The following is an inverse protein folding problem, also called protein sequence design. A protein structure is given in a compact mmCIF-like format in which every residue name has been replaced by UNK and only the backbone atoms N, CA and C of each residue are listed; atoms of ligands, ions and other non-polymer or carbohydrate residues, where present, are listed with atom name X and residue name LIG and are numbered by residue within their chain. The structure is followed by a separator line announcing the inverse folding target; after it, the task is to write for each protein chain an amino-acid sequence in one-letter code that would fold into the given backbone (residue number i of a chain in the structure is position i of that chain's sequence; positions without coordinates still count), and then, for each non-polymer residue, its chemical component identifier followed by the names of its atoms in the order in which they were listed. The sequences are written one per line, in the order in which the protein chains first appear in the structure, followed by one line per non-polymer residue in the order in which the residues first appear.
data_IF_427555630854
#
_entry.id   IF_427555630854
#
_cell.length_a   1.000
_cell.length_b   1.000
_cell.length_c   1.000
_cell.angle_alpha   90.00
_cell.angle_beta   90.00
_cell.angle_gamma   90.00
#
_symmetry.space_group_name_H-M   'P 1'
#
loop_
_entity.id
_entity.type
_entity.pdbx_description
1 polymer ?
#
# COMPACT_ATOMS: atom_id res chain seq x y z
N UNK A 1 -2.75 31.69 -29.20
CA UNK A 1 -1.92 30.95 -28.26
C UNK A 1 -0.69 30.98 -27.13
N UNK A 2 -0.24 32.67 -27.54
CA UNK A 2 0.73 33.24 -26.11
C UNK A 2 -0.18 33.47 -25.13
N UNK A 3 -1.17 33.91 -25.41
CA UNK A 3 -2.33 34.07 -23.51
C UNK A 3 -2.92 33.07 -23.49
N UNK A 4 -2.78 31.59 -23.70
CA UNK A 4 -3.09 30.87 -23.06
C UNK A 4 -1.78 30.47 -21.93
N UNK A 5 -0.85 30.60 -23.20
CA UNK A 5 0.74 29.80 -22.43
C UNK A 5 0.62 30.46 -20.81
N UNK A 6 0.67 32.06 -21.01
CA UNK A 6 0.48 32.76 -20.22
C UNK A 6 0.08 32.73 -18.75
N UNK A 7 -1.38 32.40 -19.37
CA UNK A 7 -2.60 31.89 -18.01
C UNK A 7 -1.79 30.46 -17.66
N UNK A 8 -1.40 29.91 -18.42
CA UNK A 8 -1.18 28.29 -17.84
C UNK A 8 0.42 28.90 -16.59
N UNK A 9 1.33 29.23 -17.46
CA UNK A 9 2.68 29.40 -16.80
C UNK A 9 2.01 30.40 -15.25
N UNK A 10 1.21 31.59 -15.13
CA UNK A 10 0.50 31.87 -14.07
C UNK A 10 -0.04 31.36 -13.22
N UNK A 11 -1.00 29.77 -13.38
CA UNK A 11 -1.47 28.88 -12.86
C UNK A 11 -0.57 28.21 -12.25
N UNK A 12 0.87 27.53 -13.04
CA UNK A 12 1.68 26.92 -12.59
C UNK A 12 2.44 27.92 -11.19
N UNK A 13 2.87 28.84 -11.71
CA UNK A 13 3.61 29.74 -10.65
C UNK A 13 2.73 30.22 -9.53
N UNK A 14 1.57 30.08 -9.26
CA UNK A 14 0.71 30.45 -8.07
C UNK A 14 0.47 29.36 -7.59
N UNK A 15 0.57 28.02 -7.78
CA UNK A 15 0.32 26.90 -7.40
C UNK A 15 1.93 26.37 -6.70
N UNK A 16 2.96 26.55 -7.63
CA UNK A 16 4.03 26.63 -6.77
C UNK A 16 4.60 27.59 -5.39
N UNK A 17 4.22 28.53 -5.79
CA UNK A 17 4.25 29.52 -4.57
C UNK A 17 3.36 29.17 -3.02
N UNK A 18 2.04 28.45 -3.63
CA UNK A 18 1.29 28.18 -2.86
C UNK A 18 1.92 26.71 -2.16
N UNK A 19 2.72 26.19 -2.35
CA UNK A 19 3.06 24.68 -2.37
C UNK A 19 3.97 25.47 -1.35
N UNK A 20 5.16 26.41 -1.75
CA UNK A 20 6.50 26.62 -0.94
C UNK A 20 6.05 27.70 0.22
N UNK A 21 4.51 28.10 0.26
CA UNK A 21 4.06 28.29 1.86
C UNK A 21 3.58 27.30 2.25
N UNK A 22 2.97 26.41 1.75
CA UNK A 22 2.97 25.45 2.59
C UNK A 22 3.82 24.39 3.48
N UNK A 23 4.87 24.46 2.31
CA UNK A 23 6.69 23.17 3.03
C UNK A 23 6.86 24.43 3.93
N UNK A 24 6.85 25.41 4.21
CA UNK A 24 7.65 26.65 5.07
C UNK A 24 6.82 26.23 6.39
N UNK A 25 5.39 26.66 5.86
CA UNK A 25 4.58 26.55 7.17
C UNK A 25 5.26 24.99 7.78
N UNK A 26 4.58 23.90 6.72
CA UNK A 26 5.23 22.63 8.15
C UNK A 26 7.05 22.38 8.62
N UNK A 27 7.66 22.94 7.87
CA UNK A 27 8.93 23.26 8.53
C UNK A 27 8.90 23.58 9.77
N UNK A 28 8.16 24.66 10.03
CA UNK A 28 7.92 25.06 11.28
C UNK A 28 7.12 24.83 12.39
N UNK A 29 6.07 24.02 11.85
CA UNK A 29 5.58 22.97 12.64
C UNK A 29 6.27 22.02 13.27
N UNK A 30 7.17 21.26 12.54
CA UNK A 30 7.61 20.26 12.39
C UNK A 30 8.58 20.67 13.29
N UNK A 31 9.60 21.80 13.15
CA UNK A 31 10.67 22.33 13.96
C UNK A 31 10.11 22.65 15.49
N UNK A 32 9.27 22.85 15.45
CA UNK A 32 8.34 23.48 16.64
C UNK A 32 7.89 22.01 17.82
N UNK A 33 7.67 20.85 16.37
CA UNK A 33 7.38 19.51 17.42
C UNK A 33 8.59 18.30 17.38
N UNK A 34 10.11 18.89 16.60
CA UNK A 34 11.05 17.77 16.84
C UNK A 34 11.70 17.13 17.91
N UNK A 35 11.03 17.46 19.38
CA UNK A 35 11.02 16.75 20.28
C UNK A 35 9.91 16.31 20.92
N UNK A 36 8.98 16.16 20.43
CA UNK A 36 8.03 15.33 20.62
C UNK A 36 7.43 14.30 20.13
N UNK A 37 8.36 13.57 19.10
CA UNK A 37 8.08 12.24 18.93
C UNK A 37 6.87 11.27 18.23
N UNK A 38 6.11 12.48 17.91
CA UNK A 38 4.66 12.21 17.83
C UNK A 38 3.89 10.62 16.76
N UNK A 39 5.26 10.52 16.14
CA UNK A 39 4.55 9.17 15.53
C UNK A 39 5.51 8.01 16.24
N UNK A 40 5.76 8.08 17.40
CA UNK A 40 6.40 6.79 18.12
C UNK A 40 5.47 6.30 18.48
N UNK A 41 5.22 4.81 17.69
CA UNK A 41 4.15 3.87 18.90
C UNK A 41 5.02 3.20 19.37
N UNK A 42 3.75 2.40 20.52
CA UNK A 42 4.16 1.44 20.70
C UNK A 42 4.83 0.20 20.26
N UNK A 43 4.07 -0.36 19.04
CA UNK A 43 4.82 -1.34 18.16
C UNK A 43 5.18 0.15 16.96
N UNK A 44 6.27 -1.00 16.40
CA UNK A 44 6.54 -0.83 14.85
C UNK A 44 5.68 -0.90 13.61
N UNK A 45 5.58 0.02 12.74
CA UNK A 45 4.67 -0.21 11.28
C UNK A 45 4.95 -0.99 10.67
N UNK A 46 4.43 -1.38 9.71
CA UNK A 46 4.60 -2.30 8.84
C UNK A 46 3.81 -1.63 7.63
N UNK A 47 5.16 -1.18 6.76
CA UNK A 47 3.73 -0.81 5.22
C UNK A 47 4.00 -1.73 4.00
N UNK A 48 2.35 -1.81 4.02
CA UNK A 48 2.27 -3.00 2.93
C UNK A 48 2.02 -2.06 1.52
N UNK A 49 2.69 -2.28 0.31
CA UNK A 49 1.97 -1.45 -0.63
C UNK A 49 0.95 -2.56 -1.66
N UNK A 50 0.84 -1.49 -2.51
CA UNK A 50 -0.22 -1.87 -3.58
C UNK A 50 0.00 -2.82 -4.46
N UNK A 51 -0.71 -3.40 -5.45
CA UNK A 51 -0.31 -3.83 -7.19
C UNK A 51 0.92 -2.97 -7.34
N UNK A 52 1.32 -3.60 -8.37
CA UNK A 52 2.63 -3.66 -9.59
C UNK A 52 3.26 -2.67 -9.36
N UNK A 53 3.65 -1.96 -8.14
CA UNK A 53 4.50 -1.46 -7.53
C UNK A 53 5.43 -2.16 -6.26
N UNK A 54 6.89 -1.25 -6.35
CA UNK A 54 7.22 -2.39 -4.88
C UNK A 54 8.49 -1.20 -4.69
N UNK A 55 8.99 -1.30 -3.02
CA UNK A 55 9.45 -0.64 -2.02
C UNK A 55 11.01 -0.66 -2.74
N UNK A 56 11.12 -0.29 -4.34
CA UNK A 56 13.11 0.17 -4.83
C UNK A 56 14.07 1.22 -3.46
N UNK A 57 15.32 0.50 -3.46
CA UNK A 57 15.94 1.50 -2.93
C UNK A 57 15.92 2.89 -3.16
N UNK A 58 15.90 3.14 -4.56
CA UNK A 58 15.78 4.01 -5.09
C UNK A 58 14.27 5.13 -5.71
N UNK A 59 13.81 4.21 -5.77
CA UNK A 59 12.01 4.27 -6.07
C UNK A 59 11.19 4.11 -4.55
N UNK A 60 11.17 4.48 -3.75
CA UNK A 60 10.24 4.08 -2.50
C UNK A 60 8.69 4.32 -3.50
N UNK A 61 7.60 3.39 -2.70
CA UNK A 61 6.07 3.42 -3.49
C UNK A 61 5.90 4.32 -2.24
N UNK A 62 6.06 4.52 -1.17
CA UNK A 62 5.58 5.81 -0.20
C UNK A 62 6.25 7.12 -0.28
N UNK A 63 7.16 7.14 -1.14
CA UNK A 63 7.68 8.60 -1.50
C UNK A 63 8.46 9.26 -0.20
N UNK A 64 7.74 10.22 0.24
CA UNK A 64 8.56 10.60 1.44
C UNK A 64 7.81 10.31 2.82
N UNK A 65 6.75 9.71 2.77
CA UNK A 65 5.83 9.35 3.97
C UNK A 65 6.99 8.35 5.16
N UNK A 66 7.77 7.36 4.49
CA UNK A 66 8.37 6.81 5.86
C UNK A 66 9.50 7.92 6.34
N UNK A 67 10.21 8.20 5.47
CA UNK A 67 11.47 9.29 6.30
C UNK A 67 10.34 10.34 7.15
N UNK A 68 9.68 10.89 6.75
CA UNK A 68 8.58 11.90 7.54
C UNK A 68 7.92 11.28 9.19
N UNK A 69 7.52 10.17 8.69
CA UNK A 69 7.41 9.07 10.16
C UNK A 69 8.59 9.02 10.96
N UNK A 70 9.59 8.36 10.49
CA UNK A 70 11.04 8.11 10.80
C UNK A 70 11.15 9.24 12.23
N UNK A 71 11.43 10.65 11.38
CA UNK A 71 12.11 11.90 12.01
C UNK A 71 10.99 12.45 13.19
N UNK A 72 9.69 11.79 13.27
CA UNK A 72 8.87 12.00 14.52
C UNK A 72 8.55 10.91 15.11
N UNK A 73 10.04 9.99 14.88
CA UNK A 73 9.43 8.79 15.54
C UNK A 73 9.43 7.84 15.61
N UNK A 74 8.20 7.12 14.31
CA UNK A 74 8.41 5.87 14.06
C UNK A 74 9.17 4.77 14.11
N UNK A 75 9.14 3.64 14.31
CA UNK A 75 9.90 2.50 13.23
C UNK A 75 9.01 1.76 12.57
N UNK A 76 9.62 2.13 10.98
CA UNK A 76 9.40 1.37 9.94
C UNK A 76 9.62 0.54 9.49
N UNK A 77 9.02 -0.43 9.37
CA UNK A 77 9.06 -1.54 8.06
C UNK A 77 8.57 -1.83 6.76
N UNK A 78 8.38 -2.10 5.95
CA UNK A 78 8.16 -3.17 4.44
C UNK A 78 7.77 -4.17 4.72
N UNK A 79 6.67 -4.50 3.90
CA UNK A 79 5.98 -5.39 3.50
C UNK A 79 7.09 -7.12 2.76
N UNK A 80 7.52 -5.88 1.91
CA UNK A 80 8.71 -6.40 1.18
C UNK A 80 8.15 -8.03 0.36
N UNK A 81 6.86 -7.97 0.46
CA UNK A 81 5.63 -8.81 -0.68
C UNK A 81 5.88 -8.50 -1.77
N UNK A 82 5.17 -9.78 -2.45
CA UNK A 82 5.48 -9.65 -4.43
C UNK A 82 4.42 -8.19 -5.01
N UNK A 83 4.40 -7.83 -6.07
CA UNK A 83 3.76 -6.89 -6.10
C UNK A 83 2.72 -7.34 -7.36
N UNK A 84 2.43 -8.31 -7.97
CA UNK A 84 1.36 -8.46 -8.62
C UNK A 84 1.51 -10.51 -8.39
N UNK A 85 0.99 -10.74 -6.84
CA UNK A 85 0.43 -12.10 -6.88
C UNK A 85 -0.92 -11.71 -6.83
N UNK A 86 -1.83 -12.62 -6.29
CA UNK A 86 -3.05 -13.39 -5.83
C UNK A 86 -3.07 -12.93 -4.39
N UNK A 87 -4.50 -12.24 -3.54
CA UNK A 87 -4.16 -12.22 -2.38
C UNK A 87 -3.70 -12.75 -1.23
N UNK A 88 -4.30 -14.32 -1.49
CA UNK A 88 -4.18 -15.32 -0.58
C UNK A 88 -2.56 -15.63 -0.55
N UNK A 89 -1.46 -15.59 -1.46
CA UNK A 89 -0.54 -15.54 -1.85
C UNK A 89 0.24 -14.47 -1.20
N UNK A 90 0.14 -13.17 -1.75
CA UNK A 90 0.67 -11.63 -1.13
C UNK A 90 0.51 -11.93 0.45
N UNK A 91 -0.91 -12.37 0.79
CA UNK A 91 -1.09 -12.42 2.77
C UNK A 91 -0.65 -13.26 3.34
N UNK A 92 0.08 -14.54 2.60
CA UNK A 92 0.93 -15.50 2.96
C UNK A 92 2.65 -14.71 3.25
N UNK A 93 3.35 -14.37 2.11
CA UNK A 93 4.41 -13.32 2.74
C UNK A 93 3.69 -12.22 4.05
N UNK A 94 2.93 -11.93 3.51
CA UNK A 94 2.52 -10.79 4.96
C UNK A 94 2.82 -11.21 6.33
N UNK A 95 2.14 -12.02 6.26
CA UNK A 95 2.05 -13.48 7.71
C UNK A 95 3.65 -13.52 7.68
N UNK A 96 4.27 -13.90 6.54
CA UNK A 96 5.49 -14.71 7.62
C UNK A 96 6.51 -13.17 7.63
N UNK A 97 6.17 -12.27 6.82
CA UNK A 97 7.09 -10.94 7.37
C UNK A 97 6.79 -10.18 8.64
N UNK A 98 5.40 -10.38 8.95
CA UNK A 98 4.73 -10.17 10.78
C UNK A 98 6.14 -10.63 11.39
N UNK A 99 6.28 -11.91 11.15
CA UNK A 99 7.22 -12.75 12.26
C UNK A 99 8.45 -12.39 12.49
N UNK A 100 9.21 -11.89 10.80
CA UNK A 100 10.31 -11.35 10.72
C UNK A 100 10.68 -10.24 11.81
N UNK A 101 9.50 -9.08 11.32
CA UNK A 101 9.90 -8.08 11.91
C UNK A 101 9.06 -8.24 13.38
N UNK A 102 8.57 -9.04 14.00
CA UNK A 102 8.69 -8.99 15.78
C UNK A 102 9.92 -9.62 15.97
N UNK A 103 10.64 -11.14 15.17
CA UNK A 103 11.94 -11.83 15.97
C UNK A 103 12.66 -10.61 15.52
N UNK A 104 12.85 -9.54 14.97
CA UNK A 104 13.65 -8.38 14.40
C UNK A 104 14.12 -7.34 15.33
N UNK A 105 12.74 -7.28 16.03
CA UNK A 105 11.99 -6.24 17.27
C UNK A 105 12.11 -6.42 18.42
N UNK A 106 11.86 -7.21 19.04
CA UNK A 106 11.54 -8.33 20.10
C UNK A 106 9.94 -7.76 20.58
N UNK A 107 9.35 -7.23 19.71
CA UNK A 107 8.09 -6.48 19.75
C UNK A 107 6.86 -7.42 19.59
N UNK A 108 6.14 -7.27 20.79
CA UNK A 108 4.73 -8.26 20.47
C UNK A 108 3.81 -8.41 19.55
N UNK A 109 3.41 -7.18 19.04
CA UNK A 109 2.59 -6.98 17.40
C UNK A 109 3.13 -5.55 16.83
N UNK A 110 2.76 -5.97 16.07
CA UNK A 110 3.05 -4.59 14.69
C UNK A 110 1.80 -4.02 14.82
N UNK A 111 1.54 -2.76 13.95
CA UNK A 111 1.02 -1.72 13.53
C UNK A 111 0.65 -1.85 11.85
N UNK A 112 -0.26 -1.93 10.88
CA UNK A 112 0.01 -1.65 9.83
C UNK A 112 -0.85 -0.53 9.16
N UNK A 113 -0.09 -0.62 8.18
CA UNK A 113 -0.79 0.55 7.08
C UNK A 113 -0.58 0.36 5.65
N UNK A 114 -1.27 -0.48 5.09
CA UNK A 114 -1.26 -1.17 3.56
C UNK A 114 -2.35 -0.20 2.70
N UNK A 115 -1.74 0.25 1.62
CA UNK A 115 -2.17 0.77 0.34
C UNK A 115 -2.70 -0.31 -0.38
N UNK A 116 -4.00 0.24 -0.92
CA UNK A 116 -5.00 -0.34 -2.43
C UNK A 116 -5.22 -1.87 -2.03
N UNK A 117 -4.75 -2.80 -2.97
CA UNK A 117 -4.55 -4.33 -2.56
C UNK A 117 -4.22 -4.73 -1.20
N UNK A 118 -2.90 -4.05 -0.83
CA UNK A 118 -2.00 -4.20 0.41
C UNK A 118 -3.34 -4.39 1.42
N UNK A 119 -4.55 -3.90 1.58
CA UNK A 119 -5.22 -3.92 2.40
C UNK A 119 -5.91 -5.45 2.54
N UNK A 120 -6.43 -5.62 1.38
CA UNK A 120 -6.90 -7.05 1.44
C UNK A 120 -6.37 -8.07 1.65
N UNK A 121 -4.66 -8.13 0.86
CA UNK A 121 -3.85 -8.99 1.74
C UNK A 121 -3.40 -9.19 3.28
N UNK A 122 -2.67 -8.07 3.76
CA UNK A 122 -2.98 -7.81 5.39
C UNK A 122 -4.58 -8.18 5.88
N UNK A 123 -5.92 -8.19 5.63
CA UNK A 123 -6.94 -8.47 5.83
C UNK A 123 -7.10 -10.11 5.65
N UNK A 124 -5.87 -10.33 4.31
CA UNK A 124 -6.62 -12.10 4.32
C UNK A 124 -5.58 -12.97 5.34
N UNK A 125 -4.02 -12.39 5.66
CA UNK A 125 -3.00 -12.55 6.63
C UNK A 125 -3.47 -13.01 7.84
N UNK A 126 -4.18 -11.60 8.30
CA UNK A 126 -5.25 -11.57 9.84
C UNK A 126 -6.01 -13.19 10.03
N UNK A 127 -7.28 -12.67 8.83
CA UNK A 127 -8.46 -13.70 8.86
C UNK A 127 -8.45 -15.32 8.94
N UNK A 128 -7.06 -15.60 7.90
CA UNK A 128 -7.17 -17.33 7.40
C UNK A 128 -6.34 -17.43 7.74
N UNK A 129 -4.75 -16.65 8.25
CA UNK A 129 -3.67 -17.39 8.30
C UNK A 129 -2.87 -17.26 9.73
N UNK A 130 -3.76 -16.58 10.64
CA UNK A 130 -3.47 -16.70 12.27
C UNK A 130 -2.25 -15.47 12.52
N UNK A 131 -2.44 -14.61 11.67
CA UNK A 131 -1.34 -13.56 12.09
C UNK A 131 -2.23 -12.50 12.84
N UNK A 132 -3.55 -12.22 13.44
CA UNK A 132 -4.38 -11.25 14.15
C UNK A 132 -3.78 -11.07 15.38
N UNK A 133 -3.56 -12.00 15.88
CA UNK A 133 -2.64 -12.05 17.52
C UNK A 133 -1.53 -11.05 17.31
N UNK A 134 -0.83 -10.68 16.11
CA UNK A 134 0.45 -10.50 16.23
C UNK A 134 0.18 -9.34 15.38
N UNK A 135 -1.16 -8.52 15.15
CA UNK A 135 -1.23 -7.33 14.98
C UNK A 135 -2.32 -6.51 15.55
N UNK A 136 -1.91 -4.98 15.83
CA UNK A 136 -2.43 -4.31 16.79
C UNK A 136 -3.80 -3.18 16.31
N UNK A 137 -2.80 -2.73 14.90
CA UNK A 137 -4.08 -2.16 13.93
C UNK A 137 -3.20 -2.31 12.45
N UNK A 138 -4.64 -2.14 12.05
CA UNK A 138 -4.60 -2.23 10.71
C UNK A 138 -5.17 -0.74 10.27
N UNK A 139 -4.40 -0.26 9.37
CA UNK A 139 -5.13 1.71 8.66
C UNK A 139 -4.92 1.23 7.36
N UNK A 140 -6.23 1.00 6.26
CA UNK A 140 -6.21 1.12 5.03
C UNK A 140 -5.88 2.58 4.40
N UNK A 141 -5.62 2.07 3.33
CA UNK A 141 -5.76 3.81 2.59
C UNK A 141 -6.04 3.03 1.16
N UNK A 142 -7.04 3.46 0.44
CA UNK A 142 -7.77 3.41 -0.64
C UNK A 142 -7.68 1.99 -0.74
N UNK A 143 -8.05 1.29 -0.35
CA UNK A 143 -8.26 -0.75 -0.82
C UNK A 143 -9.79 -0.25 -0.94
N UNK A 144 -9.39 -1.13 -2.04
CA UNK A 144 -11.00 -1.63 -2.48
C UNK A 144 -11.34 -2.67 -1.79
N UNK A 145 -12.03 -2.43 -1.00
CA UNK A 145 -13.00 -3.61 -0.19
C UNK A 145 -14.11 -4.30 -0.59
N UNK A 146 -14.66 -3.27 -1.87
CA UNK A 146 -15.77 -3.36 -2.38
C UNK A 146 -16.00 -3.85 -3.68
N UNK A 147 -14.28 -4.21 -4.17
CA UNK A 147 -14.00 -4.01 -5.63
C UNK A 147 -13.38 -2.61 -6.24
N UNK A 148 -13.01 -3.00 -7.14
CA UNK A 148 -12.16 -1.74 -8.03
C UNK A 148 -12.81 -1.75 -10.27
N UNK A 149 -13.49 -0.42 -9.71
CA UNK A 149 -14.91 -0.25 -11.69
C UNK A 149 -12.98 -0.41 -12.08
N UNK A 150 -12.24 -0.27 -12.13
CA UNK A 150 -10.92 -0.41 -13.17
C UNK A 150 -10.47 -1.40 -13.75
N UNK A 151 -10.46 -2.26 -12.82
CA UNK A 151 -9.93 -4.24 -12.43
C UNK A 151 -11.39 -4.43 -13.27
N UNK A 152 -12.18 -4.25 -13.56
CA UNK A 152 -13.54 -5.08 -13.90
C UNK A 152 -13.63 -4.13 -15.26
N UNK A 153 -13.47 -2.97 -15.93
CA UNK A 153 -13.21 -2.43 -16.73
C UNK A 153 -11.83 -3.10 -17.47
N UNK A 154 -10.67 -3.11 -16.79
CA UNK A 154 -9.34 -3.83 -17.57
C UNK A 154 -9.17 -5.09 -18.09
N UNK A 155 -10.19 -5.98 -17.20
CA UNK A 155 -10.33 -7.45 -17.79
C UNK A 155 -11.51 -7.17 -19.20
N UNK A 156 -12.61 -6.46 -18.99
CA UNK A 156 -13.19 -6.90 -19.91
C UNK A 156 -12.70 -6.12 -21.26
N UNK A 157 -11.88 -4.98 -21.06
CA UNK A 157 -11.49 -4.86 -22.40
C UNK A 157 -10.66 -5.44 -23.06
N UNK A 158 -9.67 -5.93 -22.34
CA UNK A 158 -8.69 -7.23 -23.54
C UNK A 158 -9.47 -8.44 -23.41
N UNK A 159 -9.54 -8.79 -24.75
CA UNK A 159 -10.38 -9.81 -25.67
C UNK A 159 -9.67 -11.02 -24.74
N UNK A 160 -10.38 -12.11 -24.03
CA UNK A 160 -9.77 -13.46 -23.55
C UNK A 160 -8.70 -14.06 -23.84
N UNK A 161 -9.00 -13.88 -25.48
CA UNK A 161 -7.57 -14.88 -26.27
C UNK A 161 -6.38 -14.39 -26.20
N UNK A 162 -6.44 -12.98 -25.78
CA UNK A 162 -5.64 -11.63 -25.61
C UNK A 162 -4.93 -11.76 -24.25
N UNK A 163 -5.68 -12.14 -23.52
CA UNK A 163 -5.37 -11.83 -21.76
C UNK A 163 -3.97 -12.31 -21.26
N UNK A 164 -3.79 -13.48 -21.87
CA UNK A 164 -2.81 -14.35 -21.28
C UNK A 164 -1.78 -13.94 -21.95
N UNK A 165 -1.84 -13.01 -23.25
CA UNK A 165 -0.20 -12.86 -23.92
C UNK A 165 -0.09 -11.45 -23.13
N UNK A 166 -0.80 -10.12 -22.52
CA UNK A 166 -0.48 -9.46 -21.73
C UNK A 166 -0.59 -9.69 -20.74
N UNK A 167 -0.41 -10.80 -19.94
CA UNK A 167 -0.13 -11.24 -18.61
C UNK A 167 1.17 -11.44 -18.38
N UNK A 168 1.84 -12.03 -19.53
CA UNK A 168 2.65 -13.15 -19.99
C UNK A 168 3.85 -11.93 -20.04
N UNK A 169 3.56 -10.95 -21.01
CA UNK A 169 4.23 -9.88 -21.12
C UNK A 169 4.15 -8.81 -19.58
N UNK A 170 3.43 -8.40 -19.14
CA UNK A 170 2.92 -7.86 -18.02
C UNK A 170 4.29 -8.75 -16.55
N UNK A 171 3.97 -9.85 -16.97
CA UNK A 171 4.53 -11.17 -15.92
C UNK A 171 6.19 -10.57 -16.16
N UNK A 172 6.56 -10.73 -17.25
CA UNK A 172 7.72 -10.86 -17.96
C UNK A 172 8.95 -9.15 -17.44
N UNK A 173 7.90 -8.60 -17.09
CA UNK A 173 8.16 -7.48 -16.46
C UNK A 173 8.71 -6.79 -15.64
N UNK A 174 7.50 -7.60 -14.57
CA UNK A 174 7.26 -7.71 -13.19
C UNK A 174 8.64 -8.37 -12.57
N UNK A 175 8.83 -9.43 -13.55
CA UNK A 175 10.17 -10.09 -13.06
C UNK A 175 11.60 -9.66 -13.00
N UNK A 176 11.89 -8.59 -14.12
CA UNK A 176 12.89 -7.61 -14.01
C UNK A 176 12.91 -6.65 -13.28
N UNK A 177 11.63 -6.25 -12.67
CA UNK A 177 11.62 -5.18 -11.63
C UNK A 177 11.57 -5.76 -9.61
N UNK A 178 11.80 -7.22 -10.04
CA UNK A 178 11.95 -7.85 -8.51
C UNK A 178 11.05 -8.99 -8.15
N UNK A 179 9.76 -9.10 -8.89
CA UNK A 179 8.61 -9.85 -8.42
C UNK A 179 9.81 -11.28 -8.99
N UNK A 180 9.14 -12.57 -8.11
CA UNK A 180 10.10 -13.87 -8.28
C UNK A 180 8.92 -14.87 -9.19
N UNK A 181 7.63 -14.53 -8.89
CA UNK A 181 6.77 -15.01 -9.65
C UNK A 181 5.41 -14.04 -9.48
N UNK A 182 5.41 -13.62 -10.37
CA UNK A 182 4.26 -12.46 -10.26
C UNK A 182 3.16 -12.84 -11.33
N UNK A 183 1.96 -12.85 -11.31
CA UNK A 183 0.50 -13.33 -11.22
C UNK A 183 -0.53 -11.78 -11.70
N UNK A 184 -0.40 -11.02 -12.94
CA UNK A 184 -0.75 -9.97 -13.00
C UNK A 184 -2.25 -10.57 -13.31
N UNK A 185 -2.91 -11.47 -13.79
CA UNK A 185 -4.72 -11.82 -14.15
C UNK A 185 -4.65 -12.27 -12.58
N UNK A 186 -4.47 -12.85 -11.80
CA UNK A 186 -4.88 -13.34 -10.36
C UNK A 186 -4.72 -11.91 -9.27
N UNK A 187 -3.79 -10.77 -9.74
CA UNK A 187 -3.76 -9.51 -8.76
C UNK A 187 -4.81 -8.66 -9.27
N UNK A 188 -5.34 -8.67 -10.70
CA UNK A 188 -6.07 -8.12 -11.08
C UNK A 188 -8.01 -9.15 -10.67
N UNK A 189 -7.63 -9.73 -10.87
CA UNK A 189 -8.93 -10.41 -10.46
C UNK A 189 -9.51 -10.63 -9.68
N UNK A 190 -8.24 -10.37 -8.66
CA UNK A 190 -8.69 -10.11 -7.07
C UNK A 190 -9.64 -9.16 -7.13
N UNK A 191 -8.92 -7.71 -7.27
CA UNK A 191 -9.49 -6.37 -7.39
C UNK A 191 -10.91 -6.39 -8.35
N UNK A 192 -11.52 -7.47 -8.66
CA UNK A 192 -12.88 -6.99 -9.21
C UNK A 192 -13.98 -6.99 -7.92
N UNK A 193 -15.02 -6.29 -8.46
CA UNK A 193 -16.03 -6.13 -7.26
C UNK A 193 -16.77 -8.03 -7.03
N UNK A 194 -16.70 -8.41 -8.03
CA UNK A 194 -17.27 -10.10 -8.30
C UNK A 194 -16.33 -10.91 -6.63
N UNK A 195 -14.99 -10.77 -7.21
CA UNK A 195 -14.48 -11.56 -6.16
C UNK A 195 -14.02 -10.65 -4.52
N UNK A 196 -14.26 -9.37 -4.69
CA UNK A 196 -14.09 -8.78 -3.40
C UNK A 196 -15.28 -8.74 -2.58
N UNK A 197 -16.65 -9.21 -3.61
CA UNK A 197 -18.21 -9.80 -2.58
C UNK A 197 -17.74 -11.59 -2.20
N UNK A 198 -16.66 -11.89 -2.67
CA UNK A 198 -16.71 -13.34 -2.50
C UNK A 198 -15.38 -13.33 -1.05
N UNK A 199 -14.77 -12.43 -1.41
CA UNK A 199 -13.47 -12.54 -0.48
C UNK A 199 -14.55 -12.34 0.86
N UNK A 200 -14.85 -10.77 1.17
CA UNK A 200 -15.98 -10.53 2.27
C UNK A 200 -16.66 -11.63 2.58
N UNK A 201 -17.08 -12.39 2.26
CA UNK A 201 -17.99 -13.62 2.72
C UNK A 201 -17.06 -14.60 3.87
N UNK A 202 -15.77 -14.72 3.34
CA UNK A 202 -14.59 -15.45 4.08
C UNK A 202 -13.64 -14.75 5.04
N UNK A 203 -13.29 -13.76 4.47
CA UNK A 203 -12.68 -12.81 5.55
C UNK A 203 -13.13 -11.83 5.88
N UNK A 204 -13.29 -12.43 7.55
CA UNK A 204 -13.85 -11.62 8.76
C UNK A 204 -12.77 -10.46 9.32
N UNK A 205 -13.19 -9.62 9.57
CA UNK A 205 -12.34 -8.33 10.46
C UNK A 205 -12.30 -9.11 12.10
N UNK A 206 -10.49 -9.47 12.66
CA UNK A 206 -10.54 -10.33 13.96
C UNK A 206 -10.76 -9.07 14.75
N UNK A 207 -11.53 -10.00 15.97
CA UNK A 207 -11.44 -9.43 17.00
C UNK A 207 -10.63 -9.16 18.02
N UNK A 208 -10.33 -7.81 18.42
CA UNK A 208 -9.75 -7.68 19.11
C UNK A 208 -7.82 -6.79 18.29
N UNK A 209 -8.16 -6.53 16.89
CA UNK A 209 -7.87 -5.87 15.85
C UNK A 209 -8.63 -3.92 15.99
N UNK A 210 -7.74 -3.09 16.16
CA UNK A 210 -7.83 -1.79 15.95
C UNK A 210 -7.84 -2.02 14.23
N UNK A 211 -9.14 -1.74 13.46
CA UNK A 211 -9.20 -1.67 12.27
C UNK A 211 -9.94 -0.35 11.48
N UNK A 212 -9.17 0.55 10.82
CA UNK A 212 -10.06 1.67 9.54
C UNK A 212 -9.44 2.14 8.47
N UNK A 213 -10.49 2.51 8.09
CA UNK A 213 -10.22 2.64 6.42
C UNK A 213 -10.37 4.15 6.40
N UNK A 214 -9.17 4.99 5.17
CA UNK A 214 -9.32 6.01 5.21
C UNK A 214 -8.89 6.09 3.13
N UNK A 215 -9.49 7.09 2.16
CA UNK A 215 -9.78 7.35 1.30
C UNK A 215 -10.11 8.83 0.45
#
# INVERSE_FOLDING_TARGET
IPIAHLIALGKILSTACRETDFENEKLMIDAARAGDKVCATKYPILMVHGVFFRDFRYLNYWGRIPAELEKNGARIFYGNHQSAAAVADSGREIADRIQEVLAETGAEKVNIIAHSKGGLDSRYAMSQLGAAPCVASLTTVNTPHRGCEFADYLLNLIPEKQQLAVASAYNAALKKLGDDDPDFLAAVGDLTASACAEFNKKVKDPEGVFIQSTG
#
